data_IF_329383870091
#
_entry.id   IF_329383870091
#
_cell.length_a   1.000
_cell.length_b   1.000
_cell.length_c   1.000
_cell.angle_alpha   90.00
_cell.angle_beta   90.00
_cell.angle_gamma   90.00
#
_symmetry.space_group_name_H-M   'P 1'
#
loop_
_entity.id
_entity.type
_entity.pdbx_description
1 polymer ?
#
# COMPACT_ATOMS: atom_id res chain seq x y z
N UNK A 1 -4.37 -12.82 26.02
CA UNK A 1 -3.16 -12.06 25.53
C UNK A 1 -2.95 -12.38 23.95
N UNK A 2 -3.51 -11.26 23.29
CA UNK A 2 -3.43 -11.36 21.85
C UNK A 2 -1.64 -12.33 21.26
N UNK A 3 -1.56 -12.89 20.54
CA UNK A 3 0.02 -13.03 20.43
C UNK A 3 0.42 -12.17 19.41
N UNK A 4 2.08 -11.88 19.22
CA UNK A 4 3.06 -11.76 17.96
C UNK A 4 1.85 -11.90 17.10
N UNK A 5 1.35 -12.92 15.92
CA UNK A 5 1.33 -12.89 15.09
C UNK A 5 -0.30 -12.18 14.78
N UNK A 6 -0.84 -12.20 16.06
CA UNK A 6 -2.78 -11.29 16.21
C UNK A 6 -2.38 -10.22 15.69
N UNK A 7 -1.31 -9.51 16.21
CA UNK A 7 -0.75 -7.96 16.57
C UNK A 7 -0.54 -7.92 14.83
N UNK A 8 0.31 -8.55 14.17
CA UNK A 8 1.27 -8.56 12.91
C UNK A 8 0.17 -8.69 12.30
N UNK A 9 -1.64 -9.67 12.15
CA UNK A 9 -2.44 -9.69 11.05
C UNK A 9 -3.74 -8.13 11.24
N UNK A 10 -3.23 -7.74 12.50
CA UNK A 10 -3.75 -6.87 12.54
C UNK A 10 -3.24 -5.38 11.90
N UNK A 11 -2.18 -5.31 11.79
CA UNK A 11 -1.41 -4.52 11.43
C UNK A 11 -1.79 -4.37 10.03
N UNK A 12 -1.38 -5.92 9.23
CA UNK A 12 -1.34 -6.15 8.05
C UNK A 12 -2.75 -5.27 7.78
N UNK A 13 -3.88 -5.98 7.90
CA UNK A 13 -5.52 -5.20 7.79
C UNK A 13 -5.63 -3.59 7.99
N UNK A 14 -5.10 -3.66 8.76
CA UNK A 14 -4.79 -1.90 8.61
C UNK A 14 -4.01 -1.04 7.71
N UNK A 15 -2.91 -1.88 6.95
CA UNK A 15 -2.30 -1.27 5.96
C UNK A 15 -3.20 -1.31 4.55
N UNK A 16 -3.61 -2.89 4.87
CA UNK A 16 -4.43 -3.43 3.57
C UNK A 16 -5.22 -2.42 3.00
N UNK A 17 -6.13 -1.70 4.49
CA UNK A 17 -7.25 -0.45 4.33
C UNK A 17 -6.57 0.92 3.87
N UNK A 18 -5.20 1.03 4.30
CA UNK A 18 -4.68 1.94 3.92
C UNK A 18 -3.97 2.09 2.61
N UNK A 19 -4.10 0.88 1.78
CA UNK A 19 -3.64 1.09 0.37
C UNK A 19 -4.66 1.10 -0.08
N UNK A 20 -5.88 0.91 -0.30
CA UNK A 20 -7.21 1.12 -0.17
C UNK A 20 -7.46 2.82 -0.40
N UNK A 21 -7.32 3.08 0.52
CA UNK A 21 -7.79 4.93 0.62
C UNK A 21 -6.49 5.23 -0.12
N UNK A 22 -5.31 4.93 -0.36
CA UNK A 22 -4.74 5.40 -1.29
C UNK A 22 -4.85 5.18 -2.82
N UNK A 23 -5.98 4.15 -3.00
CA UNK A 23 -6.59 3.86 -4.59
C UNK A 23 -7.59 4.80 -4.90
N UNK A 24 -8.46 5.02 -3.62
CA UNK A 24 -9.39 6.20 -3.64
C UNK A 24 -9.42 7.31 -4.37
N UNK A 25 -7.99 7.08 -3.34
CA UNK A 25 -7.37 8.92 -3.89
C UNK A 25 -6.78 9.15 -5.10
N UNK A 26 -6.36 8.29 -5.76
CA UNK A 26 -5.69 8.09 -6.86
C UNK A 26 -6.55 8.50 -8.16
N UNK A 27 -8.43 7.68 -8.28
CA UNK A 27 -9.14 7.68 -8.48
C UNK A 27 -9.81 9.15 -8.52
N UNK A 28 -10.03 10.13 -7.35
CA UNK A 28 -10.66 10.96 -7.38
C UNK A 28 -9.56 12.04 -7.81
N UNK A 29 -8.38 11.78 -7.71
CA UNK A 29 -7.64 12.94 -8.29
C UNK A 29 -7.28 12.39 -9.92
N UNK A 30 -7.14 11.68 -10.35
CA UNK A 30 -7.55 11.52 -11.77
C UNK A 30 -8.45 11.59 -12.57
N UNK A 31 -9.82 11.78 -11.90
CA UNK A 31 -11.18 12.33 -12.28
C UNK A 31 -10.94 13.53 -12.53
N UNK A 32 -10.85 14.36 -11.79
CA UNK A 32 -9.99 15.84 -11.52
C UNK A 32 -9.27 16.12 -12.57
N UNK A 33 -7.91 15.65 -12.68
CA UNK A 33 -7.14 15.42 -13.68
C UNK A 33 -7.66 15.56 -15.35
N UNK A 34 -8.55 14.73 -15.58
CA UNK A 34 -9.20 14.64 -16.58
C UNK A 34 -10.30 15.70 -16.95
N UNK A 35 -10.58 16.42 -16.13
CA UNK A 35 -10.88 18.01 -16.74
C UNK A 35 -10.03 18.87 -17.03
N UNK A 36 -9.22 19.06 -16.28
CA UNK A 36 -8.15 20.31 -16.13
C UNK A 36 -7.11 19.76 -17.20
N UNK A 37 -6.10 18.95 -17.56
CA UNK A 37 -5.22 18.25 -18.25
C UNK A 37 -3.87 18.79 -17.53
N UNK A 38 -4.07 19.46 -16.49
CA UNK A 38 -2.50 19.65 -16.04
C UNK A 38 -1.17 18.97 -15.57
N UNK A 39 0.05 18.74 -16.10
CA UNK A 39 1.13 17.87 -16.22
C UNK A 39 1.28 18.10 -14.80
N UNK A 40 0.74 18.43 -13.85
CA UNK A 40 1.21 18.43 -12.49
C UNK A 40 0.15 17.61 -11.58
N UNK A 41 -0.84 16.87 -11.97
CA UNK A 41 -1.67 15.74 -12.16
C UNK A 41 -0.72 14.26 -12.04
N UNK A 42 0.40 14.30 -12.97
CA UNK A 42 1.28 13.02 -13.35
C UNK A 42 2.21 12.45 -12.38
N UNK A 43 2.64 13.58 -11.60
CA UNK A 43 3.67 13.67 -10.46
C UNK A 43 2.61 13.31 -9.11
N UNK A 44 1.81 13.56 -8.77
CA UNK A 44 0.87 13.31 -7.80
C UNK A 44 0.58 11.66 -7.94
N UNK A 45 -0.03 11.42 -9.06
CA UNK A 45 -0.48 10.12 -9.43
C UNK A 45 0.95 8.82 -9.09
N UNK A 46 1.92 9.42 -9.55
CA UNK A 46 3.00 8.55 -9.52
C UNK A 46 3.82 9.16 -8.06
N UNK A 47 3.32 9.52 -7.42
CA UNK A 47 3.74 9.44 -5.64
C UNK A 47 2.17 8.54 -4.87
N UNK A 48 1.20 8.63 -5.35
CA UNK A 48 0.51 7.51 -4.58
C UNK A 48 0.77 6.47 -5.38
N UNK A 49 0.64 5.62 -6.79
CA UNK A 49 1.03 4.51 -6.89
C UNK A 49 2.48 3.73 -6.21
N UNK A 50 3.65 4.40 -6.27
CA UNK A 50 4.80 4.47 -5.16
C UNK A 50 3.84 3.69 -3.34
N UNK A 51 2.96 5.52 -3.16
CA UNK A 51 2.92 4.61 -1.92
C UNK A 51 2.19 3.49 -1.76
N UNK A 52 0.92 3.29 -2.98
CA UNK A 52 0.04 1.94 -2.72
C UNK A 52 1.25 0.57 -2.40
N UNK A 53 2.15 0.54 -3.58
CA UNK A 53 2.93 -0.36 -3.62
C UNK A 53 3.74 -0.64 -2.34
N UNK A 54 4.60 0.43 -1.92
CA UNK A 54 5.27 0.12 -0.53
C UNK A 54 4.46 -0.74 0.72
N UNK A 55 2.88 0.02 0.22
CA UNK A 55 2.31 -0.65 1.70
C UNK A 55 1.81 -2.31 1.30
N UNK A 56 1.54 -1.97 0.03
CA UNK A 56 1.33 -3.77 0.02
C UNK A 56 2.00 -4.56 -0.08
N UNK A 57 3.75 -4.15 -0.38
CA UNK A 57 4.64 -4.77 0.12
C UNK A 57 4.53 -5.14 1.61
N UNK A 58 4.50 -3.70 2.44
CA UNK A 58 4.42 -4.27 3.54
C UNK A 58 3.25 -5.41 4.14
N UNK A 59 2.24 -5.40 3.76
CA UNK A 59 1.34 -6.48 4.12
C UNK A 59 1.66 -7.59 3.22
N UNK A 60 1.74 -8.11 2.44
CA UNK A 60 2.99 -9.15 2.07
C UNK A 60 3.61 -9.31 3.13
N UNK A 61 4.58 -8.16 3.33
CA UNK A 61 5.57 -9.34 4.27
C UNK A 61 4.99 -9.79 5.47
N UNK A 62 4.13 -9.13 6.29
CA UNK A 62 3.45 -9.20 7.31
C UNK A 62 2.57 -10.56 7.69
N UNK A 63 2.03 -10.79 6.44
CA UNK A 63 1.06 -11.83 5.95
C UNK A 63 1.60 -13.27 5.66
N UNK A 64 3.00 -13.00 4.84
CA UNK A 64 3.90 -14.30 4.36
C UNK A 64 3.98 -15.56 5.53
N UNK A 65 4.45 -14.66 6.69
CA UNK A 65 5.58 -15.09 8.24
C UNK A 65 7.15 -15.20 7.26
N UNK A 66 7.96 -15.22 8.23
CA UNK A 66 9.32 -15.08 7.26
C UNK A 66 9.88 -15.72 6.32
N UNK A 67 9.63 -15.24 5.21
CA UNK A 67 10.30 -15.90 4.37
C UNK A 67 11.23 -16.58 3.96
N UNK A 68 12.42 -15.75 5.04
CA UNK A 68 13.95 -15.79 4.91
C UNK A 68 14.31 -17.15 6.25
N UNK A 69 13.24 -17.48 6.66
CA UNK A 69 13.85 -18.81 7.22
C UNK A 69 14.95 -19.92 6.91
N UNK A 70 15.21 -19.98 5.81
CA UNK A 70 16.28 -20.74 5.29
C UNK A 70 16.45 -20.10 3.53
N UNK A 71 17.44 -19.62 2.76
CA UNK A 71 18.26 -19.98 1.94
C UNK A 71 19.19 -18.60 2.12
N UNK A 72 20.06 -18.66 3.01
CA UNK A 72 21.10 -18.01 2.50
C UNK A 72 21.94 -19.20 1.45
N UNK A 73 22.79 -19.73 0.36
CA UNK A 73 23.44 -20.70 0.06
C UNK A 73 24.51 -19.46 -0.52
#
# INVERSE_FOLDING_TARGET
MAGIEDALEDLAARLADIAADLDDLGFEHLREAAAGGDPAHLAVERRLARARRAVSRAVAALRAGDPDGTSGI
#
